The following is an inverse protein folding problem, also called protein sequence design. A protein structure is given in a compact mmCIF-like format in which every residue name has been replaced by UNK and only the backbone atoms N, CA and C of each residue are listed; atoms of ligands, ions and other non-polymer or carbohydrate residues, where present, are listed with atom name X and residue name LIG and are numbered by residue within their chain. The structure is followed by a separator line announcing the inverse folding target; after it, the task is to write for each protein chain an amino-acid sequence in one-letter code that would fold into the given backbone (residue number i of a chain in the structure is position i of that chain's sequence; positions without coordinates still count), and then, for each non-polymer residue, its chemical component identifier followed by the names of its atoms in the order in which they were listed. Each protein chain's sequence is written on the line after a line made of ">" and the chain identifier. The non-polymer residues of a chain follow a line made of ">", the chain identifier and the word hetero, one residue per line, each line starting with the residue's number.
data_IF_477394681241
#
_entry.id   IF_477394681241
#
_cell.length_a   1.000
_cell.length_b   1.000
_cell.length_c   1.000
_cell.angle_alpha   90.00
_cell.angle_beta   90.00
_cell.angle_gamma   90.00
#
_symmetry.space_group_name_H-M   'P 1'
#
loop_
_entity.id
_entity.type
_entity.pdbx_description
1 polymer ?
#
# COMPACT_ATOMS: atom_id res chain seq x y z
N UNK A 1 13.26 17.89 -24.36
CA UNK A 1 13.56 17.72 -23.22
C UNK A 1 12.31 16.77 -22.33
N UNK A 2 12.12 15.72 -21.16
CA UNK A 2 10.95 15.17 -20.47
C UNK A 2 10.67 16.37 -19.61
N UNK A 3 9.72 16.48 -19.52
CA UNK A 3 9.36 17.52 -18.22
C UNK A 3 9.79 17.52 -17.33
N UNK A 4 9.77 18.23 -16.35
CA UNK A 4 10.88 18.31 -14.91
C UNK A 4 9.49 17.93 -14.01
N UNK A 5 9.70 17.51 -13.60
CA UNK A 5 8.69 16.75 -12.60
C UNK A 5 8.44 17.63 -11.55
N UNK A 6 7.15 18.10 -10.94
CA UNK A 6 6.91 19.05 -9.90
C UNK A 6 7.75 18.45 -8.70
N UNK A 7 8.10 19.38 -7.71
CA UNK A 7 8.99 18.54 -6.47
C UNK A 7 8.02 17.61 -5.79
N UNK A 8 6.93 18.16 -5.41
CA UNK A 8 5.61 17.13 -4.71
C UNK A 8 5.65 15.92 -5.23
N UNK A 9 5.72 15.51 -6.74
CA UNK A 9 5.71 14.71 -7.09
C UNK A 9 6.79 13.86 -6.99
N UNK A 10 8.44 14.44 -7.08
CA UNK A 10 9.59 13.71 -6.95
C UNK A 10 9.45 13.49 -5.26
N UNK A 11 9.31 14.37 -4.46
CA UNK A 11 9.01 14.02 -3.02
C UNK A 11 8.18 12.63 -2.24
N UNK A 12 7.07 12.50 -3.82
CA UNK A 12 5.71 11.43 -3.53
C UNK A 12 6.50 9.66 -4.12
N UNK A 13 7.49 10.24 -5.39
CA UNK A 13 8.57 8.98 -5.54
C UNK A 13 9.67 8.43 -4.77
N UNK A 14 10.52 9.41 -4.17
CA UNK A 14 11.10 9.13 -3.04
C UNK A 14 10.56 8.53 -1.93
N UNK A 15 9.56 9.30 -1.33
CA UNK A 15 8.67 8.41 -0.40
C UNK A 15 8.44 6.60 -0.28
N UNK A 16 7.53 6.98 -1.38
CA UNK A 16 6.94 5.32 -2.17
C UNK A 16 8.39 4.60 -2.46
N UNK A 17 9.64 5.06 -2.96
CA UNK A 17 10.39 3.92 -3.13
C UNK A 17 11.04 3.23 -1.82
N UNK A 18 11.14 4.41 -0.54
CA UNK A 18 11.34 3.81 0.52
C UNK A 18 10.50 3.13 1.26
N UNK A 19 9.36 3.25 1.31
CA UNK A 19 8.34 2.36 2.07
C UNK A 19 8.15 1.27 1.67
N UNK A 20 8.51 1.14 0.39
CA UNK A 20 8.04 -0.65 -0.56
C UNK A 20 9.55 -1.21 -0.21
N UNK A 21 10.60 -0.59 -0.06
CA UNK A 21 11.66 -0.80 -0.03
C UNK A 21 11.94 -1.80 1.96
N UNK A 22 11.36 -0.92 2.30
CA UNK A 22 11.65 -1.36 3.89
C UNK A 22 10.16 -2.34 4.01
N UNK A 23 9.38 -2.30 3.58
CA UNK A 23 8.46 -3.27 3.29
C UNK A 23 9.01 -4.98 2.80
N UNK A 24 9.51 -4.52 1.08
CA UNK A 24 10.14 -6.01 0.93
C UNK A 24 11.42 -6.51 1.76
N UNK A 25 11.85 -5.67 2.51
CA UNK A 25 12.95 -6.30 4.01
C UNK A 25 11.80 -6.76 4.68
N UNK A 26 11.26 -6.17 5.62
CA UNK A 26 10.34 -6.54 6.35
C UNK A 26 9.70 -8.07 5.84
N UNK A 27 9.15 -8.05 5.04
CA UNK A 27 8.74 -9.24 4.32
C UNK A 27 9.31 -10.98 3.93
N UNK A 28 10.46 -10.34 4.05
CA UNK A 28 11.48 -11.08 3.44
C UNK A 28 11.23 -12.57 3.35
N UNK A 29 11.21 -13.16 4.69
CA UNK A 29 10.93 -14.51 5.28
C UNK A 29 9.68 -14.81 5.71
N UNK A 30 8.73 -13.85 5.67
CA UNK A 30 7.57 -14.82 5.01
C UNK A 30 6.83 -15.88 4.25
N UNK A 31 5.96 -16.51 4.76
CA UNK A 31 5.79 -17.97 4.16
C UNK A 31 5.50 -17.71 2.91
N UNK A 32 4.53 -16.75 2.68
CA UNK A 32 3.65 -16.47 1.15
C UNK A 32 4.87 -15.62 0.22
N UNK A 33 6.26 -15.06 0.43
CA UNK A 33 7.07 -14.63 0.20
C UNK A 33 8.19 -15.42 -0.66
N UNK A 34 8.07 -16.47 0.22
CA UNK A 34 9.23 -18.09 0.22
C UNK A 34 8.48 -18.76 -0.64
N UNK A 35 6.83 -18.59 -0.27
CA UNK A 35 6.28 -19.87 -1.59
C UNK A 35 6.41 -19.37 -2.66
N UNK A 36 6.47 -17.82 -3.03
CA UNK A 36 6.28 -17.16 -4.71
C UNK A 36 7.74 -17.56 -5.33
N UNK A 37 8.84 -17.15 -4.24
CA UNK A 37 10.14 -17.32 -4.69
C UNK A 37 10.55 -18.54 -4.90
N UNK A 38 10.53 -19.90 -4.24
CA UNK A 38 10.27 -21.00 -4.52
C UNK A 38 9.68 -21.69 -5.73
N UNK A 39 8.60 -20.96 -6.30
CA UNK A 39 7.68 -21.16 -7.93
C UNK A 39 8.18 -20.34 -8.52
N UNK A 40 9.11 -19.29 -8.22
CA UNK A 40 9.31 -18.17 -9.65
C UNK A 40 10.86 -18.27 -10.19
N UNK A 41 11.61 -18.53 -9.20
CA UNK A 41 12.86 -18.13 -8.63
C UNK A 41 14.00 -18.82 -10.10
N UNK A 42 14.26 -17.46 -10.63
CA UNK A 42 15.00 -18.05 -12.46
C UNK A 42 15.71 -17.13 -12.35
N UNK A 43 17.31 -17.14 -12.21
CA UNK A 43 18.67 -16.33 -12.31
C UNK A 43 18.68 -14.76 -13.09
N UNK A 44 19.09 -14.13 -12.71
CA UNK A 44 19.26 -12.72 -13.48
C UNK A 44 19.86 -11.83 -12.86
N UNK A 45 19.63 -10.54 -13.48
CA UNK A 45 20.12 -8.82 -12.65
C UNK A 45 19.72 -8.68 -11.96
N UNK A 46 18.24 -8.78 -11.93
CA UNK A 46 17.44 -7.97 -11.11
C UNK A 46 17.56 -8.35 -9.39
N UNK A 47 17.69 -7.23 -8.49
CA UNK A 47 17.57 -7.30 -7.42
C UNK A 47 16.13 -7.72 -6.48
N UNK A 48 16.00 -8.63 -6.05
CA UNK A 48 14.75 -9.55 -4.95
C UNK A 48 15.56 -8.83 -3.79
N UNK A 49 14.65 -7.57 -3.39
CA UNK A 49 15.25 -7.25 -2.22
C UNK A 49 15.27 -7.78 -1.30
N UNK A 50 16.09 -7.75 -0.39
CA UNK A 50 16.32 -8.60 1.15
C UNK A 50 17.17 -10.13 0.96
N UNK A 51 16.90 -10.33 -0.46
CA UNK A 51 17.76 -11.65 -0.78
C UNK A 51 18.77 -11.35 -1.12
N UNK A 52 19.79 -12.48 -1.41
CA UNK A 52 20.93 -12.72 -2.20
C UNK A 52 21.01 -12.59 -3.68
N UNK A 53 21.88 -12.98 -4.11
CA UNK A 53 21.68 -12.99 -5.81
C UNK A 53 21.18 -12.13 -6.57
N UNK A 54 20.92 -12.50 -8.12
CA UNK A 54 19.85 -11.68 -8.74
C UNK A 54 19.30 -12.72 -9.77
N UNK A 55 18.09 -12.25 -10.10
CA UNK A 55 16.82 -12.85 -10.53
C UNK A 55 16.36 -12.21 -11.83
N UNK A 56 15.47 -12.85 -12.82
CA UNK A 56 15.14 -12.48 -14.01
C UNK A 56 13.88 -11.23 -13.25
N UNK A 57 13.26 -10.81 -14.54
CA UNK A 57 12.61 -9.22 -14.05
C UNK A 57 11.29 -10.09 -13.69
N UNK A 58 10.87 -10.78 -14.17
CA UNK A 58 9.44 -11.42 -13.53
C UNK A 58 9.76 -11.80 -12.11
N UNK A 59 10.50 -12.69 -11.75
CA UNK A 59 10.61 -13.08 -10.66
C UNK A 59 10.59 -11.97 -9.24
N UNK A 60 11.59 -10.76 -9.78
CA UNK A 60 11.70 -9.78 -9.23
C UNK A 60 10.77 -8.72 -8.77
N UNK A 61 9.75 -8.13 -9.71
CA UNK A 61 8.51 -7.80 -10.08
C UNK A 61 7.48 -8.71 -9.08
N UNK A 62 7.46 -9.55 -8.99
CA UNK A 62 6.56 -10.66 -8.58
C UNK A 62 6.98 -10.43 -6.91
N UNK A 63 8.03 -11.14 -6.59
CA UNK A 63 8.49 -11.22 -5.38
C UNK A 63 8.90 -9.82 -4.49
N UNK A 64 8.98 -9.03 -5.46
CA UNK A 64 9.28 -7.43 -4.42
C UNK A 64 7.50 -6.93 -3.98
N UNK A 65 6.94 -6.73 -5.12
CA UNK A 65 5.42 -6.17 -5.04
C UNK A 65 4.32 -7.66 -4.08
N UNK A 66 4.81 -8.89 -4.25
CA UNK A 66 4.47 -9.65 -3.31
C UNK A 66 4.62 -9.39 -1.71
N UNK A 67 5.92 -9.00 -1.62
CA UNK A 67 6.49 -8.36 -0.55
C UNK A 67 6.24 -6.99 0.53
N UNK A 68 6.21 -6.00 -0.73
CA UNK A 68 5.74 -4.50 -0.28
C UNK A 68 4.00 -4.75 0.12
N UNK A 69 3.41 -5.92 -0.57
CA UNK A 69 2.01 -5.65 -0.11
C UNK A 69 1.31 -6.39 1.02
N UNK A 70 2.22 -7.88 1.36
CA UNK A 70 1.80 -9.17 2.43
C UNK A 70 1.34 -8.61 3.56
N UNK A 71 1.90 -7.22 4.09
CA UNK A 71 1.65 -7.36 5.29
C UNK A 71 0.42 -5.82 5.88
N UNK A 72 -0.26 -5.39 4.46
CA UNK A 72 -1.07 -4.69 4.76
C UNK A 72 -0.69 -2.90 5.40
N UNK A 73 0.54 -3.20 4.77
CA UNK A 73 1.41 -1.82 5.51
C UNK A 73 1.50 -0.68 4.58
N UNK A 74 1.57 -1.13 3.26
CA UNK A 74 2.10 -0.22 2.17
C UNK A 74 1.04 0.89 1.99
N UNK A 75 1.60 1.67 1.20
CA UNK A 75 1.13 3.11 0.89
C UNK A 75 -0.57 3.21 0.03
N UNK A 76 -1.18 4.08 0.28
CA UNK A 76 -2.63 3.98 -0.12
C UNK A 76 -3.24 5.31 -0.95
N UNK A 77 -3.97 5.08 -2.20
CA UNK A 77 -4.55 6.51 -2.57
C UNK A 77 -5.75 6.90 -1.92
N UNK A 78 -6.03 8.17 -1.62
CA UNK A 78 -7.07 8.51 -0.93
C UNK A 78 -8.37 8.88 -1.54
N UNK A 79 -8.27 8.72 -2.98
CA UNK A 79 -9.32 8.69 -3.64
C UNK A 79 -9.95 7.44 -4.12
N UNK A 80 -9.42 6.17 -3.58
CA UNK A 80 -10.00 5.00 -3.95
C UNK A 80 -8.95 4.12 -3.31
N UNK A 81 -8.94 2.79 -3.45
CA UNK A 81 -8.55 1.92 -2.47
C UNK A 81 -7.76 1.23 -3.64
N UNK A 82 -6.79 2.05 -3.84
CA UNK A 82 -5.41 1.30 -5.09
C UNK A 82 -3.96 1.14 -3.70
N UNK A 83 -3.22 0.61 -3.94
CA UNK A 83 -1.77 0.59 -3.55
C UNK A 83 -0.75 0.68 -4.58
N UNK A 84 -0.34 1.68 -4.89
CA UNK A 84 0.43 2.34 -6.18
C UNK A 84 1.86 1.33 -6.19
N UNK A 85 2.15 1.83 -4.77
CA UNK A 85 3.64 1.53 -4.60
C UNK A 85 4.29 0.49 -4.87
N UNK A 86 3.20 -0.42 -4.23
CA UNK A 86 3.34 -1.98 -4.56
C UNK A 86 3.59 -3.21 -5.74
N UNK A 87 2.94 -1.99 -6.61
CA UNK A 87 2.98 -2.27 -8.39
C UNK A 87 4.38 -1.53 -8.69
N UNK A 88 4.00 -0.50 -8.39
CA UNK A 88 4.71 0.39 -9.62
C UNK A 88 6.23 0.08 -9.62
N UNK A 89 6.53 0.40 -8.19
CA UNK A 89 7.94 0.18 -7.54
C UNK A 89 8.78 -1.10 -8.10
N UNK A 90 8.14 -1.63 -7.57
CA UNK A 90 8.59 -3.35 -8.53
C UNK A 90 8.78 -3.72 -9.90
N UNK A 91 7.66 -3.24 -10.63
CA UNK A 91 8.04 -3.03 -12.05
C UNK A 91 8.87 -2.01 -12.12
N UNK A 92 8.93 -0.67 -12.62
CA UNK A 92 10.17 -0.01 -12.57
C UNK A 92 11.54 -0.23 -12.65
N UNK A 93 11.61 -0.43 -11.22
CA UNK A 93 12.99 -0.91 -10.85
C UNK A 93 13.46 -2.08 -11.18
N UNK A 94 12.67 -2.91 -11.41
CA UNK A 94 13.27 -4.29 -12.17
C UNK A 94 13.62 -3.87 -13.58
N UNK A 95 12.89 -3.09 -14.07
CA UNK A 95 12.81 -2.65 -15.82
C UNK A 95 13.82 -1.69 -15.59
N UNK A 96 14.42 -0.79 -15.02
CA UNK A 96 15.45 0.43 -14.65
C UNK A 96 16.99 -0.72 -14.43
N UNK A 97 17.18 -2.10 -13.35
CA UNK A 97 18.53 -2.78 -13.66
C UNK A 97 18.51 -3.38 -14.96
N UNK A 98 17.24 -4.44 -15.45
CA UNK A 98 17.39 -4.89 -16.74
C UNK A 98 17.90 -4.27 -17.80
N UNK A 99 17.37 -2.76 -18.12
CA UNK A 99 17.85 -2.03 -19.08
C UNK A 99 18.84 -0.79 -18.83
N UNK A 100 19.68 -1.14 -17.63
CA UNK A 100 20.82 0.22 -17.00
C UNK A 100 19.84 1.45 -17.07
N UNK A 101 18.95 2.00 -16.83
CA UNK A 101 17.86 2.84 -16.70
C UNK A 101 19.24 4.07 -15.75
N UNK A 102 18.60 5.54 -15.60
CA UNK A 102 19.16 6.00 -14.99
C UNK A 102 18.10 6.31 -13.82
N UNK A 103 18.40 6.76 -12.58
CA UNK A 103 17.65 7.19 -11.65
C UNK A 103 16.58 8.11 -12.12
N UNK A 104 16.61 9.32 -12.44
CA UNK A 104 15.89 9.65 -13.30
C UNK A 104 14.91 9.57 -14.14
N UNK A 105 15.17 8.15 -15.21
CA UNK A 105 14.38 7.76 -15.46
C UNK A 105 13.35 6.45 -14.68
N UNK A 106 13.70 6.09 -13.77
CA UNK A 106 13.16 5.58 -12.68
C UNK A 106 11.89 6.34 -11.75
N UNK A 107 12.39 7.50 -11.75
CA UNK A 107 11.64 8.63 -10.85
C UNK A 107 10.62 9.03 -12.09
N UNK A 108 10.99 9.45 -13.16
CA UNK A 108 9.75 9.53 -14.38
C UNK A 108 8.40 8.47 -14.64
N UNK A 109 9.17 7.01 -14.38
CA UNK A 109 8.50 5.60 -14.53
C UNK A 109 7.72 5.74 -13.21
N UNK A 110 7.99 5.77 -11.71
CA UNK A 110 7.30 6.29 -10.78
C UNK A 110 6.05 7.20 -10.69
N UNK A 111 6.51 8.17 -11.53
CA UNK A 111 5.48 9.41 -11.31
C UNK A 111 4.03 9.22 -12.48
N UNK A 112 4.60 8.32 -13.21
CA UNK A 112 3.53 8.06 -14.81
C UNK A 112 2.91 7.42 -14.16
N UNK A 113 3.56 6.07 -13.69
CA UNK A 113 2.52 4.53 -13.20
C UNK A 113 1.82 5.06 -11.53
N UNK A 114 2.41 5.62 -10.97
CA UNK A 114 1.54 6.01 -9.68
C UNK A 114 0.01 6.91 -10.52
N UNK A 115 0.79 7.96 -11.12
CA UNK A 115 -0.31 9.31 -11.59
C UNK A 115 -1.45 8.02 -12.81
N UNK A 116 -1.09 7.28 -13.70
CA UNK A 116 -2.28 6.19 -14.11
C UNK A 116 -2.84 5.66 -13.46
N UNK A 117 -2.66 4.93 -12.31
CA UNK A 117 -2.97 3.88 -11.41
C UNK A 117 -4.22 4.61 -10.24
N UNK A 118 -3.82 6.51 -9.94
CA UNK A 118 -4.91 6.57 -9.12
C UNK A 118 -5.78 6.74 -10.32
N UNK A 119 -5.88 7.80 -11.12
CA UNK A 119 -6.29 8.27 -12.38
C UNK A 119 -7.62 7.14 -12.72
N UNK A 120 -7.18 6.34 -13.28
CA UNK A 120 -8.06 5.09 -13.42
C UNK A 120 -9.15 4.66 -12.26
N UNK A 121 -8.44 4.48 -11.14
CA UNK A 121 -9.36 4.41 -10.13
C UNK A 121 -10.68 5.40 -10.18
N UNK A 122 -10.94 6.18 -10.17
CA UNK A 122 -11.65 7.65 -10.54
C UNK A 122 -12.76 7.34 -11.33
N UNK A 123 -12.25 6.65 -12.31
CA UNK A 123 -13.33 6.83 -13.95
C UNK A 123 -14.69 5.93 -13.02
N UNK A 124 -14.50 4.60 -12.78
CA UNK A 124 -15.63 4.21 -12.08
C UNK A 124 -15.46 3.65 -11.03
N UNK A 125 -15.68 4.68 -9.56
CA UNK A 125 -15.15 4.52 -8.35
C UNK A 125 -16.36 3.39 -7.95
N UNK A 126 -15.55 2.59 -6.92
CA UNK A 126 -16.11 1.20 -6.35
C UNK A 126 -16.73 0.07 -7.46
N UNK A 127 -16.87 0.29 -8.37
CA UNK A 127 -17.52 -0.29 -9.56
C UNK A 127 -16.53 -1.69 -9.61
N UNK A 128 -15.35 -1.65 -9.64
CA UNK A 128 -14.28 -2.63 -9.81
C UNK A 128 -14.39 -3.44 -8.62
N UNK A 129 -14.31 -2.86 -7.58
CA UNK A 129 -14.41 -4.09 -6.25
C UNK A 129 -15.56 -4.74 -6.17
N UNK A 130 -16.93 -3.82 -6.25
CA UNK A 130 -18.30 -4.65 -6.28
C UNK A 130 -18.17 -5.32 -7.52
N UNK A 131 -17.90 -5.44 -8.64
CA UNK A 131 -17.64 -6.33 -9.85
C UNK A 131 -16.77 -7.70 -9.19
N UNK A 132 -16.41 -8.03 -7.87
CA UNK A 132 -15.63 -8.93 -7.10
C UNK A 132 -14.23 -8.85 -7.97
N UNK A 133 -13.39 -7.50 -8.19
CA UNK A 133 -12.33 -7.49 -8.40
C UNK A 133 -11.48 -6.81 -7.32
N UNK A 134 -10.35 -6.91 -6.80
CA UNK A 134 -9.11 -6.05 -6.23
C UNK A 134 -8.52 -4.91 -7.59
N UNK A 135 -8.98 -3.49 -7.12
CA UNK A 135 -8.52 -2.30 -7.57
C UNK A 135 -6.91 -2.76 -7.67
N UNK A 136 -6.53 -2.46 -7.22
CA UNK A 136 -4.54 -2.77 -6.84
C UNK A 136 -4.47 -3.28 -7.95
N UNK A 137 -5.03 -4.92 -8.08
CA UNK A 137 -4.58 -6.17 -9.22
C UNK A 137 -4.97 -5.86 -10.52
N UNK A 138 -6.05 -5.08 -10.81
CA UNK A 138 -6.59 -4.18 -12.26
C UNK A 138 -6.29 -3.48 -12.52
N UNK A 139 -6.06 -2.18 -12.34
CA UNK A 139 -5.46 -1.21 -12.63
C UNK A 139 -3.95 -0.87 -12.04
N UNK A 140 -3.55 -2.00 -11.45
CA UNK A 140 -1.91 -1.87 -11.29
C UNK A 140 -1.54 -2.50 -12.72
N UNK A 141 -2.13 -3.25 -13.20
CA UNK A 141 -1.24 -3.99 -14.61
C UNK A 141 -0.90 -2.86 -15.85
N UNK A 142 -1.89 -1.81 -15.61
CA UNK A 142 -2.39 -0.86 -16.78
C UNK A 142 -0.78 0.27 -16.16
N UNK A 143 -0.85 0.72 -14.73
CA UNK A 143 0.02 1.59 -13.98
C UNK A 143 1.54 0.53 -13.88
N UNK A 144 1.77 -0.37 -14.06
CA UNK A 144 2.67 -0.65 -14.04
C UNK A 144 3.36 -0.54 -15.60
N UNK A 145 2.49 -1.03 -16.75
CA UNK A 145 2.84 -0.99 -18.35
C UNK A 145 2.94 0.73 -18.60
N UNK A 146 2.33 1.82 -17.88
CA UNK A 146 2.39 3.02 -18.36
C UNK A 146 3.85 3.60 -17.92
N UNK A 147 4.29 3.24 -16.30
CA UNK A 147 5.39 3.25 -15.52
C UNK A 147 6.99 2.75 -16.23
N UNK A 148 6.79 1.27 -16.58
CA UNK A 148 7.75 0.84 -17.54
C UNK A 148 7.99 1.93 -18.80
N UNK A 149 6.60 1.81 -19.68
CA UNK A 149 6.57 2.59 -20.88
C UNK A 149 7.11 4.13 -20.78
N UNK A 150 6.77 4.83 -19.61
CA UNK A 150 7.24 5.82 -19.55
C UNK A 150 9.02 6.19 -19.09
N UNK A 151 9.87 4.97 -18.30
CA UNK A 151 10.83 4.66 -17.65
C UNK A 151 11.82 4.54 -19.06
N UNK A 152 11.57 3.40 -20.23
CA UNK A 152 11.97 3.39 -21.50
C UNK A 152 11.53 3.90 -22.38
N UNK A 153 11.06 5.35 -22.44
CA UNK A 153 10.43 6.55 -23.13
C UNK A 153 10.27 6.05 -24.56
N UNK A 154 9.16 5.37 -24.17
CA UNK A 154 8.34 4.70 -25.45
C UNK A 154 7.82 6.03 -26.23
N UNK A 155 8.08 6.00 -27.82
CA UNK A 155 6.55 6.30 -28.33
C UNK A 155 5.23 6.44 -28.48
N UNK A 156 4.41 7.02 -29.05
CA UNK A 156 2.80 7.04 -28.31
C UNK A 156 2.20 5.80 -28.95
N UNK A 157 2.68 5.19 -29.83
CA UNK A 157 2.03 4.03 -30.46
C UNK A 157 2.45 2.56 -29.43
N UNK A 158 3.96 2.78 -29.55
CA UNK A 158 4.20 1.96 -28.31
C UNK A 158 3.96 2.01 -26.82
N UNK A 159 3.22 2.90 -26.86
CA UNK A 159 2.60 3.40 -24.85
C UNK A 159 1.00 3.25 -25.27
N UNK A 160 0.52 3.16 -26.32
CA UNK A 160 -1.09 2.54 -26.57
C UNK A 160 -0.95 1.08 -27.07
N UNK A 161 -0.04 0.88 -26.99
CA UNK A 161 0.19 -1.13 -27.52
C UNK A 161 0.46 -1.66 -25.95
N UNK A 162 1.11 -1.16 -25.40
CA UNK A 162 1.70 -1.51 -23.78
C UNK A 162 0.33 -1.44 -22.70
N UNK A 163 -0.59 -0.66 -22.46
CA UNK A 163 -1.56 0.05 -22.51
C UNK A 163 -2.67 -1.41 -22.50
N UNK A 164 -2.97 -1.38 -24.34
CA UNK A 164 -4.12 -2.40 -24.50
C UNK A 164 -3.74 -3.54 -24.44
N UNK A 165 -2.65 -4.43 -24.52
CA UNK A 165 -2.26 -5.28 -23.94
C UNK A 165 -1.90 -5.75 -22.66
N UNK A 166 -1.75 -4.72 -21.57
CA UNK A 166 -2.03 -4.76 -20.06
C UNK A 166 -3.60 -5.15 -19.45
N UNK A 167 -4.16 -4.06 -20.09
CA UNK A 167 -5.60 -4.82 -20.26
C UNK A 167 -5.97 -5.61 -20.15
N UNK A 168 -5.90 -6.83 -21.44
CA UNK A 168 -5.53 -8.05 -21.15
C UNK A 168 -4.96 -9.38 -20.66
N UNK A 169 -4.19 -8.61 -19.68
CA UNK A 169 -3.71 -9.32 -18.81
C UNK A 169 -3.78 -8.76 -16.79
N UNK A 170 -4.86 -8.10 -17.36
CA UNK A 170 -5.39 -7.44 -15.77
C UNK A 170 -6.00 -8.52 -15.25
N UNK A 171 -6.17 -8.78 -13.22
CA UNK A 171 -6.64 -9.82 -12.98
C UNK A 171 -6.51 -9.68 -11.59
N UNK A 172 -6.95 -10.46 -11.19
CA UNK A 172 -7.25 -10.34 -9.24
C UNK A 172 -8.77 -10.29 -8.59
N UNK A 173 -9.01 -11.73 -8.33
CA UNK A 173 -10.41 -11.57 -7.62
C UNK A 173 -10.49 -11.49 -6.02
N UNK A 174 -11.30 -10.86 -5.46
CA UNK A 174 -11.44 -10.52 -3.99
C UNK A 174 -11.83 -11.80 -3.25
N UNK A 175 -12.11 -13.04 -3.71
CA UNK A 175 -12.10 -14.30 -2.94
C UNK A 175 -11.83 -14.59 -1.81
N UNK A 176 -10.15 -14.14 -2.15
CA UNK A 176 -9.32 -14.11 -0.24
C UNK A 176 -9.89 -13.51 0.59
N UNK A 177 -11.01 -12.69 0.32
CA UNK A 177 -11.89 -12.34 1.83
C UNK A 177 -12.66 -13.70 2.59
N UNK A 178 -13.23 -14.57 1.58
CA UNK A 178 -13.67 -15.87 2.18
C UNK A 178 -12.79 -16.86 2.86
N UNK A 179 -11.52 -16.84 3.22
CA UNK A 179 -10.65 -17.57 3.81
C UNK A 179 -9.34 -17.07 4.38
N UNK A 180 -9.13 -15.69 4.12
CA UNK A 180 -8.42 -15.15 4.54
C UNK A 180 -6.69 -15.54 3.68
N UNK A 181 -6.52 -15.87 2.03
CA UNK A 181 -5.78 -17.10 1.78
C UNK A 181 -4.81 -15.68 0.95
N UNK A 182 -3.70 -16.26 0.40
CA UNK A 182 -2.17 -15.53 0.42
C UNK A 182 -2.80 -14.50 -1.38
N UNK A 183 -3.85 -14.86 -1.61
CA UNK A 183 -3.69 -14.85 -3.13
C UNK A 183 -3.65 -12.70 -3.38
N UNK A 184 -4.48 -11.90 -2.31
CA UNK A 184 -4.77 -10.41 -2.49
C UNK A 184 -3.06 -10.10 -2.19
N UNK A 185 -2.26 -10.55 -1.38
CA UNK A 185 -0.98 -10.62 -1.63
C UNK A 185 -0.03 -10.41 -2.67
N UNK A 186 -0.26 -11.75 -3.14
CA UNK A 186 0.18 -11.26 -4.75
C UNK A 186 -0.23 -10.76 -5.81
N UNK A 187 -1.07 -10.43 -5.73
CA UNK A 187 -2.29 -9.28 -6.76
C UNK A 187 -1.03 -8.25 -7.32
N UNK A 188 -0.27 -7.26 -6.22
CA UNK A 188 0.30 -6.54 -6.60
C UNK A 188 1.65 -6.91 -7.65
N UNK A 189 2.46 -7.69 -6.97
CA UNK A 189 3.58 -8.39 -7.91
C UNK A 189 3.06 -9.01 -9.06
N UNK A 190 1.92 -9.76 -9.37
CA UNK A 190 1.63 -10.09 -10.36
C UNK A 190 1.00 -8.77 -11.52
N UNK A 191 0.55 -8.23 -11.30
CA UNK A 191 0.21 -6.64 -12.07
C UNK A 191 1.78 -5.57 -12.74
N UNK A 192 2.27 -5.79 -11.19
CA UNK A 192 3.72 -5.67 -11.82
C UNK A 192 4.45 -6.14 -12.90
N UNK A 193 4.90 -7.70 -12.93
CA UNK A 193 5.48 -8.08 -13.66
C UNK A 193 4.26 -8.49 -15.12
N UNK A 194 2.85 -8.27 -14.80
CA UNK A 194 2.11 -8.14 -16.49
C UNK A 194 2.18 -7.05 -17.21
N UNK A 195 2.36 -5.94 -16.71
CA UNK A 195 2.65 -4.65 -16.76
C UNK A 195 4.13 -4.61 -17.20
N UNK A 196 5.42 -5.17 -16.85
CA UNK A 196 6.55 -5.07 -17.40
C UNK A 196 6.57 -6.04 -18.91
N UNK A 197 6.04 -6.98 -19.05
CA UNK A 197 5.66 -8.25 -20.05
C UNK A 197 4.47 -7.55 -21.19
N UNK A 198 3.93 -6.31 -21.00
CA UNK A 198 2.82 -5.68 -21.89
C UNK A 198 4.14 -4.87 -22.35
N UNK A 199 5.01 -4.14 -21.92
CA UNK A 199 5.56 -3.18 -22.00
C UNK A 199 6.89 -3.44 -23.09
N UNK A 200 7.23 -4.90 -22.58
CA UNK A 200 8.22 -5.70 -23.59
C UNK A 200 7.41 -5.76 -24.97
N UNK A 201 6.38 -6.80 -24.91
CA UNK A 201 5.73 -6.95 -26.13
C UNK A 201 5.46 -6.05 -26.73
N UNK A 202 5.10 -4.39 -26.45
CA UNK A 202 4.76 -3.81 -27.15
C UNK A 202 6.21 -3.10 -27.94
N UNK A 203 6.70 -2.98 -26.94
CA UNK A 203 8.50 -2.83 -27.85
C UNK A 203 8.65 -3.70 -28.75
N UNK A 204 8.70 -4.79 -28.61
CA UNK A 204 8.56 -5.65 -29.87
C UNK A 204 7.66 -5.87 -30.99
N UNK A 205 6.68 -4.67 -30.78
CA UNK A 205 5.87 -4.73 -32.37
C UNK A 205 4.58 -5.26 -32.04
N UNK A 206 4.16 -6.19 -30.81
CA UNK A 206 2.65 -6.95 -30.46
C UNK A 206 2.06 -5.23 -30.31
N UNK A 207 1.08 -6.04 -30.96
CA UNK A 207 -0.31 -4.53 -30.84
C UNK A 207 -1.19 -5.11 -29.76
N UNK A 208 -2.00 -3.80 -29.18
CA UNK A 208 -2.83 -3.92 -28.39
C UNK A 208 -4.04 -3.13 -29.20
N UNK A 209 -5.58 -3.31 -28.29
CA UNK A 209 -6.80 -2.68 -28.76
C UNK A 209 -6.51 -1.02 -28.45
N UNK A 210 -6.74 -0.16 -29.20
CA UNK A 210 -6.55 1.13 -29.19
C UNK A 210 -8.11 1.95 -28.44
N UNK A 211 -9.14 1.14 -28.46
CA UNK A 211 -10.39 1.56 -27.74
C UNK A 211 -10.33 0.78 -26.23
N UNK A 212 -8.89 0.56 -25.83
CA UNK A 212 -9.63 -0.30 -24.47
C UNK A 212 -10.47 -0.16 -23.52
N UNK A 213 -10.30 1.43 -23.02
CA UNK A 213 -11.14 2.09 -22.19
C UNK A 213 -12.65 2.23 -22.78
N UNK A 214 -13.18 2.63 -23.99
CA UNK A 214 -14.15 3.29 -24.60
C UNK A 214 -14.97 2.29 -25.21
N UNK A 215 -14.60 0.77 -25.72
CA UNK A 215 -15.16 -0.15 -26.72
C UNK A 215 -15.92 -0.65 -25.77
N UNK A 216 -16.62 -1.43 -26.83
CA UNK A 216 -17.95 -2.50 -26.48
C UNK A 216 -17.40 -3.24 -25.28
N UNK A 217 -16.14 -3.98 -25.56
CA UNK A 217 -15.21 -5.26 -24.77
C UNK A 217 -14.36 -4.84 -23.62
N UNK A 218 -14.27 -3.28 -23.69
CA UNK A 218 -12.99 -2.89 -22.83
C UNK A 218 -12.64 -2.54 -21.35
N UNK A 219 -12.05 -2.21 -20.74
CA UNK A 219 -11.87 -2.76 -19.55
C UNK A 219 -12.88 -2.38 -18.65
N UNK A 220 -13.33 -1.12 -18.77
CA UNK A 220 -14.18 -0.60 -17.69
C UNK A 220 -15.35 -1.57 -17.51
N UNK A 221 -16.07 -2.23 -19.28
CA UNK A 221 -17.19 -2.83 -19.57
C UNK A 221 -16.79 -4.19 -18.43
N UNK A 222 -15.66 -4.71 -19.06
CA UNK A 222 -15.18 -6.14 -18.30
C UNK A 222 -14.90 -6.34 -16.66
N UNK A 223 -14.68 -5.08 -16.39
CA UNK A 223 -14.09 -5.26 -14.59
C UNK A 223 -14.91 -4.52 -13.86
N UNK A 224 -15.38 -3.09 -14.42
CA UNK A 224 -16.45 -2.45 -13.55
C UNK A 224 -17.56 -2.81 -13.54
N UNK A 225 -18.09 -3.54 -14.26
CA UNK A 225 -19.76 -4.59 -15.08
C UNK A 225 -20.77 -2.59 -15.37
N UNK A 226 -20.52 -1.80 -15.79
CA UNK A 226 -20.28 -0.30 -16.08
C UNK A 226 -19.99 0.23 -17.04
N UNK A 227 -21.56 0.44 -17.78
CA UNK A 227 -21.33 1.32 -18.91
C UNK A 227 -21.38 3.31 -18.37
N UNK A 228 -21.41 3.44 -17.05
CA UNK A 228 -21.50 4.53 -16.65
C UNK A 228 -19.83 4.96 -15.99
N UNK A 229 -19.29 5.31 -17.28
CA UNK A 229 -17.87 5.74 -16.76
C UNK A 229 -17.67 7.05 -16.96
N UNK A 230 -16.77 8.09 -15.76
CA UNK A 230 -16.68 9.31 -15.75
C UNK A 230 -14.97 9.46 -16.52
N UNK A 231 -14.74 9.59 -17.89
CA UNK A 231 -13.79 9.32 -18.33
C UNK A 231 -12.66 10.69 -18.35
N UNK A 232 -13.56 11.89 -17.77
CA UNK A 232 -13.21 13.61 -17.62
C UNK A 232 -12.44 13.37 -16.59
N UNK A 233 -12.70 12.52 -15.53
CA UNK A 233 -11.80 12.47 -14.21
C UNK A 233 -10.49 11.83 -14.27
N UNK A 234 -10.41 11.03 -15.82
CA UNK A 234 -9.12 10.53 -16.02
C UNK A 234 -8.12 11.40 -16.75
N UNK A 235 -8.89 12.51 -17.59
CA UNK A 235 -7.84 13.87 -18.20
C UNK A 235 -8.23 15.06 -17.71
N UNK A 236 -9.09 15.13 -16.62
CA UNK A 236 -8.79 16.76 -16.66
C UNK A 236 -7.57 17.18 -15.10
N UNK A 237 -6.92 17.93 -16.03
CA UNK A 237 -5.83 18.64 -15.34
C UNK A 237 -4.43 17.43 -15.39
N UNK A 238 -4.53 16.46 -16.46
CA UNK A 238 -4.18 15.79 -16.97
C UNK A 238 -2.60 16.19 -17.28
N UNK A 239 -1.05 16.23 -16.41
CA UNK A 239 0.05 16.88 -16.61
C UNK A 239 0.44 18.23 -16.19
N UNK A 240 -0.48 18.86 -15.40
CA UNK A 240 -0.50 19.68 -14.52
C UNK A 240 -1.01 19.22 -12.94
N UNK A 241 -2.07 18.89 -12.93
CA UNK A 241 -2.44 18.15 -11.16
C UNK A 241 -2.25 16.84 -10.89
N UNK A 242 -1.18 16.71 -10.42
CA UNK A 242 -0.31 14.74 -10.04
C UNK A 242 -1.45 14.53 -8.94
N UNK A 243 -2.87 13.91 -8.87
CA UNK A 243 -3.10 13.14 -8.02
C UNK A 243 -2.27 12.11 -7.22
N UNK A 244 -1.68 11.70 -7.96
CA UNK A 244 -0.87 10.29 -6.66
C UNK A 244 0.05 11.56 -5.99
N UNK A 245 0.13 12.80 -6.03
CA UNK A 245 0.73 13.61 -4.84
C UNK A 245 0.31 13.11 -3.54
N UNK A 246 -1.39 12.87 -3.47
CA UNK A 246 -2.57 12.49 -2.18
C UNK A 246 -2.18 11.15 -2.43
N UNK A 247 -1.40 10.04 -2.87
CA UNK A 247 -0.75 8.88 -1.95
C UNK A 247 -0.43 8.98 -0.39
N UNK A 248 -0.95 8.54 0.38
CA UNK A 248 -1.50 8.36 1.82
C UNK A 248 -0.15 7.19 2.21
N UNK A 249 0.60 7.45 3.40
CA UNK A 249 1.23 6.38 3.81
C UNK A 249 0.84 6.12 5.16
N UNK A 250 1.01 4.46 5.32
CA UNK A 250 0.42 3.78 7.08
C UNK A 250 1.68 4.38 7.84
N UNK A 251 1.41 5.11 8.92
CA UNK A 251 2.01 5.29 10.10
C UNK A 251 1.93 3.70 10.86
N UNK A 252 1.05 2.86 10.16
CA UNK A 252 0.34 1.94 11.77
C UNK A 252 -0.23 0.45 10.35
N UNK A 253 0.84 -1.00 10.89
CA UNK A 253 1.15 -1.97 9.92
C UNK A 253 -0.95 -2.84 10.00
N UNK A 254 -1.85 -1.39 9.85
CA UNK A 254 -3.51 -2.29 9.97
C UNK A 254 -4.18 -1.72 8.76
N UNK A 255 -5.75 -1.67 8.71
CA UNK A 255 -6.53 -1.10 8.05
C UNK A 255 -6.64 -0.36 8.28
N UNK A 256 -6.71 1.13 7.26
CA UNK A 256 -6.48 2.26 7.32
C UNK A 256 -7.83 3.33 8.52
N UNK A 257 -8.32 2.34 8.19
CA UNK A 257 -10.23 3.02 8.92
C UNK A 257 -9.70 2.64 10.66
N UNK A 258 -8.69 1.95 10.67
CA UNK A 258 -8.17 2.02 12.57
C UNK A 258 -7.31 3.06 13.01
N UNK A 259 -6.49 3.33 12.14
CA UNK A 259 -5.59 4.43 11.85
C UNK A 259 -6.07 5.42 13.36
N UNK A 260 -7.12 6.57 12.89
CA UNK A 260 -7.30 7.61 13.85
C UNK A 260 -8.14 6.94 15.07
N UNK A 261 -8.25 5.79 15.62
CA UNK A 261 -8.47 4.89 17.12
C UNK A 261 -6.72 5.02 17.86
N UNK A 262 -6.09 4.69 16.90
CA UNK A 262 -4.68 4.58 17.66
C UNK A 262 -4.52 5.82 17.75
N UNK A 263 -4.05 6.27 16.63
CA UNK A 263 -3.78 8.19 17.44
C UNK A 263 -4.70 8.75 19.04
N UNK A 264 -5.85 8.20 18.68
CA UNK A 264 -6.81 9.18 20.01
C UNK A 264 -6.43 8.25 21.53
N UNK A 265 -5.95 6.58 21.33
CA UNK A 265 -5.38 6.04 22.38
C UNK A 265 -4.18 6.86 22.55
N UNK A 266 -3.04 7.03 21.50
CA UNK A 266 -1.65 7.72 21.72
C UNK A 266 -2.27 8.79 22.26
N UNK A 267 -3.25 9.80 22.16
CA UNK A 267 -3.04 11.00 22.67
C UNK A 267 -3.65 10.94 24.29
N UNK A 268 -4.35 10.24 24.24
CA UNK A 268 -5.11 9.93 25.75
C UNK A 268 -3.93 9.76 26.88
N UNK A 269 -2.77 8.59 26.11
CA UNK A 269 -1.72 8.72 27.04
C UNK A 269 -0.41 9.21 27.44
N UNK A 270 -0.42 10.11 26.53
CA UNK A 270 0.52 11.44 26.11
C UNK A 270 -0.29 12.30 27.61
N UNK A 271 -1.84 12.18 27.16
CA UNK A 271 -2.22 13.46 28.54
C UNK A 271 -2.39 12.88 29.73
N UNK A 272 -1.71 12.04 30.12
CA UNK A 272 -1.16 10.96 31.29
C UNK A 272 -2.35 10.00 31.79
N UNK A 273 -3.54 9.36 30.70
CA UNK A 273 -3.95 8.04 30.91
C UNK A 273 -3.45 7.30 31.10
N UNK A 274 -3.12 6.54 32.47
CA UNK A 274 -2.77 4.99 32.36
C UNK A 274 -3.74 4.10 31.94
N UNK A 275 -3.07 2.61 31.14
CA UNK A 275 -4.08 2.10 30.70
C UNK A 275 -4.34 1.46 31.85
N UNK A 276 -3.55 0.88 32.50
CA UNK A 276 -4.14 -0.03 34.02
C UNK A 276 -5.32 0.62 34.87
N UNK A 277 -5.34 1.75 34.46
CA UNK A 277 -6.34 2.82 35.67
C UNK A 277 -8.07 2.74 34.54
N UNK A 278 -7.90 2.35 33.02
CA UNK A 278 -9.21 2.30 32.53
C UNK A 278 -9.83 0.94 32.74
N UNK A 279 -11.22 1.82 32.96
CA UNK A 279 -12.50 0.60 33.39
C UNK A 279 -13.36 0.38 31.97
N UNK A 280 -13.20 1.47 31.45
CA UNK A 280 -14.31 1.29 29.76
C UNK A 280 -13.74 2.04 29.00
N UNK A 281 -13.97 1.38 27.35
CA UNK A 281 -13.45 2.64 25.96
C UNK A 281 -14.63 2.37 25.48
N UNK A 282 -15.33 3.57 25.14
CA UNK A 282 -16.61 3.34 24.23
C UNK A 282 -15.79 4.47 23.22
N UNK A 283 -16.45 4.40 22.13
CA UNK A 283 -15.33 4.29 20.68
C UNK A 283 -17.40 4.67 19.82
N UNK A 284 -17.16 6.02 19.07
CA UNK A 284 -18.29 6.56 17.81
C UNK A 284 -17.30 5.80 16.83
N UNK A 285 -18.41 5.04 15.92
CA UNK A 285 -17.70 4.76 14.74
C UNK A 285 -18.80 5.10 14.10
N UNK A 286 -18.20 4.61 12.31
CA UNK A 286 -19.16 4.64 11.08
C UNK A 286 -19.94 3.36 11.03
N UNK A 287 -21.31 3.13 10.57
CA UNK A 287 -22.03 2.27 10.09
C UNK A 287 -21.12 0.91 9.79
N UNK A 288 -20.84 1.96 8.17
CA UNK A 288 -20.55 1.24 7.05
C UNK A 288 -19.23 0.40 7.15
N UNK A 289 -18.20 0.59 8.69
CA UNK A 289 -17.26 0.09 8.92
C UNK A 289 -17.27 -1.29 10.00
N UNK A 290 -18.80 -1.58 10.67
CA UNK A 290 -18.93 -2.07 11.92
C UNK A 290 -18.71 -3.62 11.21
N UNK A 291 -19.58 -3.93 10.37
CA UNK A 291 -19.14 -5.47 9.41
C UNK A 291 -18.13 -5.95 9.58
N UNK A 292 -17.00 -5.10 8.92
CA UNK A 292 -15.26 -5.55 9.02
C UNK A 292 -14.63 -5.27 10.31
N UNK A 293 -14.41 -4.26 11.10
CA UNK A 293 -13.80 -3.96 12.03
C UNK A 293 -13.93 -3.78 13.34
N UNK A 294 -15.12 -4.18 14.04
CA UNK A 294 -16.14 -4.13 14.71
C UNK A 294 -16.55 -5.14 15.32
N UNK A 295 -17.39 -6.43 14.17
CA UNK A 295 -18.06 -7.33 14.65
C UNK A 295 -16.86 -8.68 13.43
N UNK A 296 -17.91 -9.67 14.66
CA UNK A 296 -18.20 -9.85 15.32
C UNK A 296 -17.69 -9.61 16.75
N UNK A 297 -18.16 -8.92 17.82
CA UNK A 297 -16.93 -7.78 18.62
C UNK A 297 -16.42 -8.73 19.35
N UNK A 298 -16.83 -9.90 19.96
CA UNK A 298 -15.98 -10.81 20.96
C UNK A 298 -14.40 -11.47 20.18
N UNK A 299 -14.11 -11.48 18.73
CA UNK A 299 -13.48 -11.96 18.07
C UNK A 299 -12.76 -10.70 17.68
N UNK A 300 -13.38 -9.88 17.50
CA UNK A 300 -12.43 -8.00 17.11
C UNK A 300 -11.39 -8.16 18.15
N UNK A 301 -12.27 -8.10 19.99
CA UNK A 301 -11.66 -7.96 21.26
C UNK A 301 -10.61 -9.32 21.40
N UNK A 302 -10.88 -10.10 21.11
CA UNK A 302 -9.59 -11.36 20.87
C UNK A 302 -9.38 -11.92 19.81
N UNK A 303 -8.65 -11.33 18.72
CA UNK A 303 -8.30 -12.13 17.13
C UNK A 303 -7.80 -12.91 17.51
N UNK A 304 -7.59 -14.33 16.48
CA UNK A 304 -6.97 -15.13 16.87
C UNK A 304 -5.68 -15.08 16.38
N UNK A 305 -5.03 -13.97 15.64
CA UNK A 305 -3.91 -14.26 14.55
C UNK A 305 -3.53 -12.93 14.25
N UNK A 306 -2.24 -12.51 14.14
CA UNK A 306 -2.11 -11.14 13.52
C UNK A 306 -2.57 -10.78 12.59
N UNK A 307 -2.88 -11.57 11.77
CA UNK A 307 -3.54 -10.97 10.11
C UNK A 307 -5.18 -10.05 10.31
N UNK A 308 -5.55 -11.14 11.51
CA UNK A 308 -7.09 -10.77 11.85
C UNK A 308 -7.44 -9.05 12.78
N UNK A 309 -6.09 -9.61 13.25
CA UNK A 309 -5.97 -8.49 14.02
C UNK A 309 -5.68 -6.98 13.94
N UNK A 310 -4.91 -6.83 12.66
CA UNK A 310 -5.11 -5.90 11.58
C UNK A 310 -5.78 -5.70 10.83
N UNK A 311 -7.19 -6.21 11.80
CA UNK A 311 -8.62 -5.80 11.17
C UNK A 311 -9.66 -5.33 12.42
N UNK A 312 -8.93 -4.89 13.57
CA UNK A 312 -9.77 -4.86 14.85
C UNK A 312 -9.22 -3.80 15.20
N UNK A 313 -10.60 -3.09 15.63
CA UNK A 313 -10.55 -1.25 16.33
C UNK A 313 -10.16 -1.85 17.39
N UNK A 314 -11.02 -2.40 18.25
CA UNK A 314 -10.73 -2.94 20.00
C UNK A 314 -9.48 -3.40 19.96
N UNK A 315 -8.49 -4.44 19.50
CA UNK A 315 -6.88 -4.53 19.18
C UNK A 315 -5.71 -3.39 19.42
N UNK A 316 -6.70 -2.53 17.94
CA UNK A 316 -5.81 -1.55 17.45
C UNK A 316 -5.79 -0.31 18.81
N UNK A 317 -6.83 0.15 19.47
CA UNK A 317 -6.77 0.70 20.33
C UNK A 317 -5.86 0.48 21.33
N UNK A 318 -6.00 -1.02 22.09
CA UNK A 318 -5.36 -1.13 23.06
C UNK A 318 -3.93 -1.76 22.94
N UNK A 319 -2.84 -2.12 21.62
CA UNK A 319 -2.22 -1.84 21.21
C UNK A 319 -1.34 -0.20 20.90
N UNK A 320 -2.24 0.90 20.85
CA UNK A 320 -1.67 2.19 20.86
C UNK A 320 -1.93 2.71 22.15
N UNK A 321 -2.60 2.01 23.08
CA UNK A 321 -2.41 2.71 24.49
C UNK A 321 -1.32 1.89 25.14
N UNK A 322 -0.72 0.61 25.31
CA UNK A 322 -0.34 -0.05 25.47
C UNK A 322 1.39 -0.06 25.11
N UNK A 323 1.27 -0.04 24.28
CA UNK A 323 2.69 0.25 23.32
C UNK A 323 3.04 1.83 22.48
N UNK A 324 2.32 2.73 22.59
CA UNK A 324 2.37 3.79 22.11
C UNK A 324 2.70 4.13 20.62
N UNK A 325 2.45 2.35 19.87
CA UNK A 325 2.77 2.72 18.24
C UNK A 325 1.86 1.33 17.97
N UNK A 326 1.57 0.67 16.88
CA UNK A 326 0.70 -0.17 16.03
C UNK A 326 1.76 -0.93 15.00
N UNK A 327 3.02 -0.66 15.00
CA UNK A 327 3.88 -1.22 13.63
C UNK A 327 3.98 -3.01 13.73
N UNK A 328 5.05 -3.50 12.71
CA UNK A 328 4.73 -4.82 12.68
C UNK A 328 4.63 -5.95 13.78
N UNK A 329 5.29 -5.39 14.34
CA UNK A 329 5.99 -6.43 15.86
C UNK A 329 4.78 -6.18 16.84
N UNK A 330 4.14 -5.64 16.48
CA UNK A 330 2.78 -5.08 17.83
C UNK A 330 1.64 -5.96 17.03
N UNK A 331 2.14 -6.71 15.61
CA UNK A 331 0.80 -7.56 15.46
C UNK A 331 1.60 -9.39 15.01
N UNK A 332 2.55 -9.34 15.95
CA UNK A 332 3.15 -10.38 16.08
C UNK A 332 2.05 -11.54 16.87
N UNK A 333 2.19 -13.10 16.81
CA UNK A 333 1.35 -14.00 17.74
C UNK A 333 1.51 -13.78 19.29
N UNK A 334 2.63 -13.55 19.82
CA UNK A 334 3.28 -13.13 21.06
C UNK A 334 2.85 -11.76 21.52
N UNK A 335 2.06 -11.00 20.89
CA UNK A 335 1.81 -9.73 21.01
C UNK A 335 0.30 -9.63 21.11
N UNK A 336 -0.36 -10.42 20.19
CA UNK A 336 -1.88 -10.51 19.77
C UNK A 336 -2.11 -11.68 20.96
N UNK A 337 -0.96 -12.49 21.57
CA UNK A 337 -1.83 -13.16 22.48
C UNK A 337 -1.44 -12.51 23.82
N UNK A 338 -1.12 -11.73 24.41
CA UNK A 338 -0.75 -10.77 25.36
C UNK A 338 -2.01 -11.09 26.43
N UNK A 339 -2.33 -11.30 27.40
CA UNK A 339 -3.06 -11.15 28.44
C UNK A 339 -3.79 -9.64 28.58
N UNK A 340 -2.61 -8.77 28.46
CA UNK A 340 -2.69 -7.47 29.14
C UNK A 340 -3.39 -6.62 27.96
N UNK A 341 -2.75 -6.99 26.80
CA UNK A 341 -3.34 -6.41 25.59
C UNK A 341 -4.66 -7.22 25.11
N UNK A 342 -5.22 -8.38 25.29
CA UNK A 342 -6.83 -8.79 25.66
C UNK A 342 -7.31 -8.64 26.83
N UNK A 343 -7.11 -8.25 27.77
CA UNK A 343 -8.19 -7.21 28.92
C UNK A 343 -8.42 -5.79 28.50
N UNK A 344 -7.44 -4.79 27.69
CA UNK A 344 -7.75 -3.81 27.65
C UNK A 344 -8.65 -3.86 26.73
N UNK A 345 -8.37 -4.61 25.40
CA UNK A 345 -8.90 -4.85 24.53
C UNK A 345 -10.56 -5.13 24.29
N UNK A 346 -10.55 -6.08 25.86
CA UNK A 346 -11.98 -6.84 25.82
C UNK A 346 -12.99 -5.85 26.59
N UNK A 347 -12.53 -4.35 27.00
CA UNK A 347 -13.30 -3.13 27.85
C UNK A 347 -13.44 -2.20 26.60
N UNK A 348 -13.11 -2.11 25.49
CA UNK A 348 -13.83 -1.76 24.15
C UNK A 348 -14.98 -1.71 23.75
N UNK A 349 -15.71 -0.88 23.39
CA UNK A 349 -17.00 -0.84 22.82
C UNK A 349 -17.57 0.07 21.66
N UNK A 350 -18.58 0.42 21.05
CA UNK A 350 -18.70 1.05 20.53
C UNK A 350 -20.07 1.74 19.91
N UNK A 351 -20.11 3.16 19.72
CA UNK A 351 -21.38 2.95 19.40
C UNK A 351 -21.63 3.85 18.09
N UNK A 352 -22.95 3.48 17.02
CA UNK A 352 -22.68 3.84 15.90
C UNK A 352 -23.39 5.37 15.62
N UNK A 353 -22.46 6.22 15.25
CA UNK A 353 -22.89 7.86 14.95
C UNK A 353 -23.28 8.26 13.59
N UNK A 354 -24.39 8.21 13.56
CA UNK A 354 -24.89 8.49 11.91
C UNK A 354 -24.72 9.80 11.62
N UNK A 355 -23.97 10.70 12.23
CA UNK A 355 -23.38 11.77 11.68
C UNK A 355 -21.89 11.74 11.16
N UNK A 356 -20.78 10.64 11.05
CA UNK A 356 -19.88 9.98 10.88
C UNK A 356 -19.46 10.64 9.42
N UNK A 357 -18.63 11.34 9.17
CA UNK A 357 -18.46 11.26 7.75
C UNK A 357 -18.20 10.55 6.69
N UNK A 358 -17.47 9.39 7.10
CA UNK A 358 -17.69 8.00 6.22
C UNK A 358 -18.23 7.31 4.90
N UNK A 359 -17.85 7.24 3.95
CA UNK A 359 -16.80 7.02 3.70
C UNK A 359 -15.50 8.63 2.73
N UNK A 360 -16.48 9.64 3.28
CA UNK A 360 -15.36 10.50 2.47
C UNK A 360 -14.03 10.88 3.51
N UNK A 361 -14.34 10.72 5.04
CA UNK A 361 -13.22 11.04 5.85
C UNK A 361 -13.15 10.01 6.83
N UNK A 362 -12.16 9.39 7.23
CA UNK A 362 -11.94 8.47 8.18
C UNK A 362 -11.68 9.35 9.69
N UNK A 363 -12.63 9.07 10.81
CA UNK A 363 -12.55 9.68 11.89
C UNK A 363 -12.22 8.53 13.31
N UNK A 364 -11.49 8.84 14.10
CA UNK A 364 -11.25 8.75 15.43
C UNK A 364 -12.29 8.85 16.74
N UNK A 365 -12.98 8.45 17.44
CA UNK A 365 -13.34 9.02 18.68
C UNK A 365 -13.00 8.20 19.40
N UNK A 366 -12.59 8.30 20.85
CA UNK A 366 -12.63 7.46 22.03
C UNK A 366 -12.92 8.66 23.35
N UNK A 367 -14.11 7.79 24.12
CA UNK A 367 -14.33 7.88 25.30
C UNK A 367 -13.58 7.05 26.81
N UNK A 368 -12.93 7.19 27.53
CA UNK A 368 -12.16 6.35 28.73
C UNK A 368 -12.21 6.55 29.89
N UNK A 369 -13.44 6.05 30.43
CA UNK A 369 -13.78 6.07 31.57
C UNK A 369 -12.63 5.35 32.85
N UNK A 370 -12.29 6.08 33.94
CA UNK A 370 -10.78 5.44 34.75
C UNK A 370 -11.50 5.11 35.95
N UNK A 371 -10.73 4.04 36.87
CA UNK A 371 -11.13 3.71 38.29
C UNK A 371 -11.67 5.05 38.96
N UNK A 372 -11.36 5.99 39.05
CA UNK A 372 -11.40 7.08 39.55
C UNK A 372 -12.34 7.23 39.44
N UNK A 373 -13.62 7.30 38.87
CA UNK A 373 -14.36 7.78 38.22
C UNK A 373 -14.36 8.68 36.67
N UNK A 374 -13.75 9.55 36.73
CA UNK A 374 -12.99 10.70 35.46
C UNK A 374 -12.89 10.24 34.46
N UNK A 375 -13.94 11.13 33.86
CA UNK A 375 -14.13 10.77 32.15
C UNK A 375 -12.92 11.43 31.13
N UNK A 376 -12.50 10.59 30.03
CA UNK A 376 -11.03 11.78 29.13
C UNK A 376 -11.98 11.42 27.81
N UNK A 377 -11.59 12.16 26.74
CA UNK A 377 -12.07 11.70 25.85
C UNK A 377 -11.07 12.77 24.71
N UNK A 378 -10.56 11.77 23.71
CA UNK A 378 -10.03 11.95 22.30
C UNK A 378 -10.52 11.87 20.93
N UNK A 379 -10.24 13.19 20.43
CA UNK A 379 -11.34 12.97 18.93
C UNK A 379 -9.90 12.92 17.68
N UNK A 380 -10.30 12.06 16.21
CA UNK A 380 -9.05 12.62 15.34
C UNK A 380 -10.02 12.68 13.94
N UNK A 381 -9.73 13.87 13.44
CA UNK A 381 -10.81 13.93 12.35
C UNK A 381 -10.28 13.48 11.23
N UNK A 382 -9.12 12.98 11.13
CA UNK A 382 -8.43 12.37 9.54
C UNK A 382 -7.49 11.65 10.42
N UNK A 383 -6.94 10.52 9.44
CA UNK A 383 -5.89 9.44 9.57
C UNK A 383 -4.77 10.56 9.21
N UNK A 384 -3.61 10.05 10.10
CA UNK A 384 -2.47 10.33 9.98
C UNK A 384 -1.79 9.73 8.66
N UNK A 385 -0.34 10.41 8.48
CA UNK A 385 -0.07 9.91 7.25
C UNK A 385 -1.05 9.93 5.51
N UNK A 386 -1.95 10.88 5.38
CA UNK A 386 -3.08 11.41 4.37
C UNK A 386 -2.40 12.40 4.25
N UNK A 387 -3.47 13.04 3.11
CA UNK A 387 -3.10 14.52 2.90
C UNK A 387 -3.62 15.72 3.76
N UNK A 388 -4.02 15.67 4.66
CA UNK A 388 -4.36 16.70 5.60
C UNK A 388 -2.91 16.20 7.04
N UNK A 389 -2.82 15.45 7.15
CA UNK A 389 -1.69 15.24 7.92
C UNK A 389 -1.07 14.28 7.69
N UNK A 390 0.19 14.79 6.67
CA UNK A 390 1.22 13.51 6.19
C UNK A 390 2.26 13.47 6.65
N UNK A 391 2.69 12.36 6.86
CA UNK A 391 3.94 11.34 7.23
C UNK A 391 4.87 12.30 7.40
N UNK A 392 6.26 13.34 7.77
CA UNK A 392 7.18 13.55 7.68
C UNK A 392 8.25 12.79 6.90
N UNK A 393 9.18 13.06 6.48
CA UNK A 393 10.21 12.74 6.03
C UNK A 393 10.70 11.40 7.43
N UNK A 394 11.24 12.52 8.37
CA UNK A 394 11.98 11.24 9.35
C UNK A 394 10.84 10.45 9.88
N UNK A 395 9.40 10.69 10.02
CA UNK A 395 8.67 9.45 10.15
C UNK A 395 8.49 8.58 9.21
N UNK A 396 8.52 9.05 7.84
CA UNK A 396 8.73 7.71 7.13
C UNK A 396 10.47 6.97 7.14
N UNK A 397 11.18 7.38 7.52
CA UNK A 397 12.68 6.97 7.45
C UNK A 397 13.11 6.05 8.72
N UNK A 398 12.33 6.56 10.05
CA UNK A 398 11.87 6.23 11.13
C UNK A 398 11.32 4.86 10.79
N UNK A 399 9.83 4.52 9.68
CA UNK A 399 9.14 3.55 9.08
C UNK A 399 9.96 2.74 8.80
N UNK A 400 11.31 3.47 8.10
CA UNK A 400 11.78 2.51 7.06
C UNK A 400 13.00 1.69 7.91
N UNK A 401 13.62 2.32 9.19
CA UNK A 401 14.14 1.61 9.75
C UNK A 401 13.89 0.43 10.48
N UNK A 402 12.42 1.08 11.51
CA UNK A 402 12.07 -0.14 11.78
C UNK A 402 11.66 -1.74 11.09
N UNK A 403 10.84 -1.35 9.72
CA UNK A 403 10.99 -2.68 8.90
C UNK A 403 11.82 -3.23 8.53
N UNK A 404 13.18 -2.99 7.78
CA UNK A 404 14.21 -3.07 8.26
C UNK A 404 14.87 -3.96 9.40
N UNK A 405 14.32 -3.53 10.35
CA UNK A 405 15.16 -4.26 11.75
C UNK A 405 13.61 -5.23 11.97
N UNK A 406 12.58 -5.39 11.79
CA UNK A 406 11.89 -6.33 12.05
C UNK A 406 11.86 -7.67 10.91
N UNK A 407 12.84 -6.97 9.42
CA UNK A 407 13.25 -8.11 8.70
C UNK A 407 14.78 -8.45 9.18
N UNK A 408 15.24 -8.47 10.43
CA UNK A 408 16.49 -8.81 11.02
C UNK A 408 17.84 -8.11 10.20
N UNK A 409 17.66 -7.03 9.31
CA UNK A 409 18.82 -6.03 9.39
C UNK A 409 19.44 -5.34 10.33
N UNK A 410 21.02 -5.29 10.48
CA UNK A 410 21.28 -3.96 11.65
C UNK A 410 20.77 -2.47 10.96
N UNK A 411 20.42 -1.42 11.89
CA UNK A 411 20.52 -0.02 12.08
C UNK A 411 21.88 0.28 10.80
N UNK A 412 22.86 -0.10 10.70
CA UNK A 412 23.82 0.54 9.79
C UNK A 412 23.75 0.29 8.40
N UNK A 413 23.15 -1.12 8.25
CA UNK A 413 22.96 -1.80 6.66
C UNK A 413 21.39 -0.77 6.63
N UNK A 414 20.67 -0.83 7.20
CA UNK A 414 19.37 0.07 6.91
C UNK A 414 19.49 1.14 6.77
N UNK A 415 20.91 1.95 7.34
CA UNK A 415 21.27 3.22 7.17
C UNK A 415 21.98 3.34 5.91
N UNK A 416 22.74 2.68 5.88
CA UNK A 416 23.50 2.04 4.08
C UNK A 416 22.35 2.15 3.06
N UNK A 417 21.47 1.56 2.99
CA UNK A 417 20.31 1.10 2.06
C UNK A 417 19.69 2.50 2.07
N UNK A 418 19.05 3.40 3.35
CA UNK A 418 18.48 4.52 2.78
C UNK A 418 19.27 5.45 2.43
N UNK A 419 20.74 5.17 2.36
CA UNK A 419 21.49 6.28 1.75
C UNK A 419 21.39 6.20 0.51
N UNK A 420 21.31 4.51 0.02
CA UNK A 420 21.11 4.67 -1.60
C UNK A 420 19.89 4.87 -2.14
N UNK A 421 18.72 4.74 -1.57
CA UNK A 421 17.33 5.55 -1.77
C UNK A 421 17.21 6.66 -2.20
N UNK A 422 18.12 7.46 -1.19
CA UNK A 422 18.01 9.09 -1.12
C UNK A 422 19.17 9.48 -2.33
N UNK A 423 19.84 8.69 -2.90
CA UNK A 423 20.79 9.24 -4.08
C UNK A 423 20.18 8.72 -5.34
N UNK A 424 19.35 7.63 -5.07
CA UNK A 424 18.86 6.90 -6.42
C UNK A 424 18.32 7.89 -7.85
N UNK A 425 17.56 8.63 -7.11
CA UNK A 425 17.18 9.56 -8.75
C UNK A 425 18.57 10.51 -9.44
N UNK A 426 19.54 11.05 -8.43
CA UNK A 426 20.37 11.64 -9.28
C UNK A 426 21.45 10.57 -9.88
N UNK A 427 21.02 8.97 -9.83
CA UNK A 427 21.91 8.10 -10.23
C UNK A 427 22.06 7.78 -11.69
N UNK A 428 23.42 7.95 -12.39
CA UNK A 428 23.25 8.03 -13.59
C UNK A 428 22.80 6.24 -14.36
N UNK A 429 23.01 5.71 -13.62
CA UNK A 429 22.49 4.18 -13.89
C UNK A 429 22.12 3.80 -12.09
N UNK A 430 20.75 2.57 -12.06
CA UNK A 430 20.23 2.08 -11.12
C UNK A 430 21.38 1.22 -11.01
N UNK A 431 21.84 1.37 -9.45
CA UNK A 431 22.46 -0.34 -8.64
C UNK A 431 21.66 -0.07 -7.30
N UNK A 432 20.84 -1.05 -7.07
CA UNK A 432 20.41 -1.63 -6.19
C UNK A 432 21.15 -2.80 -5.18
N UNK A 433 22.31 -2.77 -5.22
CA UNK A 433 23.08 -3.84 -4.50
C UNK A 433 23.40 -3.91 -3.18
N UNK A 434 23.39 -2.48 -2.82
CA UNK A 434 23.18 -2.24 -1.22
C UNK A 434 21.87 -2.84 -0.56
N UNK A 435 20.92 -3.08 -1.57
CA UNK A 435 19.57 -4.16 -0.93
C UNK A 435 19.32 -5.61 -0.92
N UNK A 436 20.55 -5.61 -1.69
CA UNK A 436 20.43 -7.26 -1.46
C UNK A 436 20.78 -7.70 -0.10
N UNK A 437 20.52 -9.28 -0.19
CA UNK A 437 21.34 -9.79 1.35
C UNK A 437 22.59 -10.04 1.83
#
# INVERSE_FOLDING_TARGET
>A
MPPILPVAVTGMCDAVLMDVAGLCVAARHSDYVQAALRATAEPGTCTLIGHAGGFNVATAALCNGTAAHGEDYDDTFEGGPVHAGAVIIPAVLAAAEQHGLSGGDVARGVAVGCEVMCRLCLVAPKRVHKAGFHPTAVFGALGAAAGVSSALQFDETQWFNALGIAGSMASGIIEYLAEGAWTKRMHPGWAAQAGYRAARMAQAGFTGPRTLFDGDHGFFHAFANSDACDFGTMLDGAGEDWLSSAIAFKPYACGTMAHPYIDCARKLVAEGVAPGEVTSIECKTAEGIVHRLWEPLAAKQNPPNGYAAKFSIPYAIAVGMLRGDAGLIDYEESVVHDPTVRALAGKVRYVVDPDNPYPRQFMGHLRVTLKSGEVREASQGHFRGGREEPMSAEALESKFIANCAYGGWSTDRARNALAVLRGLRAAPRVDLGALRA
#
